data_IF_982151166885
#
_entry.id   IF_982151166885
#
_cell.length_a   1.000
_cell.length_b   1.000
_cell.length_c   1.000
_cell.angle_alpha   90.00
_cell.angle_beta   90.00
_cell.angle_gamma   90.00
#
_symmetry.space_group_name_H-M   'P 1'
#
loop_
_entity.id
_entity.type
_entity.pdbx_description
1 polymer ?
#
# COMPACT_ATOMS: atom_id res chain seq x y z
N UNK A 1 -29.58 2.73 -22.44
CA UNK A 1 -28.16 3.05 -22.48
C UNK A 1 -27.37 2.48 -23.30
N UNK A 2 -27.11 3.50 -24.33
CA UNK A 2 -26.30 3.24 -25.57
C UNK A 2 -24.69 2.51 -25.24
N UNK A 3 -24.52 1.80 -26.39
CA UNK A 3 -23.40 0.64 -26.36
C UNK A 3 -21.84 1.70 -26.59
N UNK A 4 -21.98 3.01 -26.26
CA UNK A 4 -20.74 3.86 -26.17
C UNK A 4 -20.24 4.07 -24.91
N UNK A 5 -20.61 3.87 -23.86
CA UNK A 5 -19.57 3.44 -22.71
C UNK A 5 -18.56 2.64 -21.65
N UNK A 6 -18.90 0.90 -22.77
CA UNK A 6 -17.57 0.41 -22.59
C UNK A 6 -15.96 0.75 -22.54
N UNK A 7 -15.89 2.08 -21.50
CA UNK A 7 -14.44 2.29 -21.75
C UNK A 7 -14.07 1.00 -20.94
N UNK A 8 -12.92 0.85 -21.34
CA UNK A 8 -12.07 -0.61 -21.00
C UNK A 8 -10.97 0.58 -20.11
N UNK A 9 -10.79 -0.07 -19.30
CA UNK A 9 -9.48 0.78 -18.37
C UNK A 9 -8.32 0.58 -19.02
N UNK A 10 -7.51 1.32 -19.70
CA UNK A 10 -6.41 1.55 -20.43
C UNK A 10 -4.74 1.14 -19.35
N UNK A 11 -3.94 0.52 -19.59
CA UNK A 11 -3.32 0.28 -18.63
C UNK A 11 -2.57 2.26 -18.60
N UNK A 12 -1.83 2.27 -17.73
CA UNK A 12 -1.24 3.19 -16.90
C UNK A 12 0.55 3.23 -18.53
N UNK A 13 0.41 4.09 -18.95
CA UNK A 13 1.81 4.70 -20.04
C UNK A 13 3.33 5.52 -19.66
N UNK A 14 2.90 5.61 -18.17
CA UNK A 14 3.72 6.51 -17.34
C UNK A 14 4.68 5.77 -17.28
N UNK A 15 5.86 6.69 -17.49
CA UNK A 15 7.65 5.88 -17.06
C UNK A 15 8.34 5.59 -16.05
N UNK A 16 7.74 6.79 -15.40
CA UNK A 16 8.26 7.49 -13.83
C UNK A 16 7.41 7.67 -12.83
N UNK A 17 7.46 7.67 -11.86
CA UNK A 17 6.94 7.77 -10.38
C UNK A 17 7.22 9.23 -10.40
N UNK A 18 7.85 10.59 -11.02
CA UNK A 18 8.10 11.86 -11.23
C UNK A 18 6.65 12.33 -11.73
N UNK A 19 6.27 11.51 -13.19
CA UNK A 19 5.51 11.81 -13.70
C UNK A 19 4.12 11.48 -13.05
N UNK A 20 3.70 11.51 -11.65
CA UNK A 20 2.35 11.01 -11.37
C UNK A 20 1.98 12.15 -10.99
N UNK A 21 0.40 12.63 -11.02
CA UNK A 21 -0.51 13.38 -10.40
C UNK A 21 -0.85 13.11 -9.22
N UNK A 22 -1.60 13.81 -8.53
CA UNK A 22 -1.97 13.41 -6.81
C UNK A 22 -3.02 12.03 -6.92
N UNK A 23 -4.27 12.81 -7.61
CA UNK A 23 -4.90 10.78 -7.93
C UNK A 23 -4.39 9.63 -8.52
N UNK A 24 -3.30 9.65 -9.27
CA UNK A 24 -2.69 8.67 -10.23
C UNK A 24 -1.45 8.37 -9.00
N UNK A 25 -0.97 9.27 -8.34
CA UNK A 25 0.10 8.96 -7.05
C UNK A 25 -0.89 7.86 -5.79
N UNK A 26 -1.92 8.50 -5.27
CA UNK A 26 -2.95 7.61 -4.69
C UNK A 26 -3.53 6.40 -5.22
N UNK A 27 -3.83 6.22 -6.31
CA UNK A 27 -4.72 5.28 -7.49
C UNK A 27 -3.61 4.10 -7.13
N UNK A 28 -2.46 4.66 -7.46
CA UNK A 28 -1.86 3.31 -7.45
C UNK A 28 -0.74 3.10 -5.93
N UNK A 29 -0.67 3.58 -5.09
CA UNK A 29 -0.15 3.39 -3.95
C UNK A 29 -1.74 2.03 -3.37
N UNK A 30 -2.97 2.51 -3.45
CA UNK A 30 -3.74 1.83 -2.97
C UNK A 30 -4.00 0.62 -4.16
N UNK A 31 -3.93 0.23 -5.66
CA UNK A 31 -4.14 -0.18 -6.04
C UNK A 31 -3.06 -1.94 -6.01
N UNK A 32 -1.27 -1.40 -6.07
CA UNK A 32 -0.76 -2.42 -5.48
C UNK A 32 -0.51 -2.73 -3.97
N UNK A 33 -1.46 -2.00 -2.76
CA UNK A 33 -1.67 -2.50 -1.40
C UNK A 33 -2.91 -3.68 -1.64
N UNK A 34 -4.12 -3.42 -2.49
CA UNK A 34 -4.77 -4.15 -2.79
C UNK A 34 -3.88 -5.74 -2.95
N UNK A 35 -3.04 -5.31 -4.47
CA UNK A 35 -2.40 -6.93 -4.37
C UNK A 35 -1.47 -7.18 -4.03
N UNK A 36 -1.08 -6.98 -2.79
CA UNK A 36 -0.20 -7.49 -1.50
C UNK A 36 -1.50 -7.81 -0.50
N UNK A 37 -2.36 -7.27 -0.06
CA UNK A 37 -3.70 -7.68 0.38
C UNK A 37 -4.03 -9.32 0.11
N UNK A 38 -4.51 -9.23 -0.98
CA UNK A 38 -5.03 -10.28 -2.28
C UNK A 38 -3.22 -11.57 -1.84
N UNK A 39 -2.58 -11.48 -2.09
CA UNK A 39 -0.87 -12.54 -1.63
C UNK A 39 -1.64 -12.45 -0.50
N UNK A 40 -1.77 -11.98 0.49
CA UNK A 40 -1.59 -12.71 1.82
C UNK A 40 -3.27 -13.04 2.54
N UNK A 41 -4.08 -12.92 1.95
CA UNK A 41 -5.45 -13.68 1.58
C UNK A 41 -5.36 -15.30 0.84
N UNK A 42 -4.67 -15.07 -0.53
CA UNK A 42 -4.52 -16.57 -1.05
C UNK A 42 -3.37 -17.68 0.65
N UNK A 43 -2.42 -16.91 1.13
CA UNK A 43 -1.67 -17.36 1.50
C UNK A 43 -2.24 -18.35 3.21
N UNK A 44 -3.34 -16.80 3.56
CA UNK A 44 -4.27 -17.24 4.51
C UNK A 44 -4.80 -18.84 4.30
N UNK A 45 -5.79 -18.34 3.04
CA UNK A 45 -6.95 -19.71 2.61
C UNK A 45 -5.59 -20.72 2.39
N UNK A 46 -4.72 -20.96 2.02
CA UNK A 46 -3.71 -22.01 1.60
C UNK A 46 -3.17 -23.15 3.26
N UNK A 47 -2.62 -22.17 4.10
CA UNK A 47 -2.14 -22.56 5.38
C UNK A 47 -3.46 -23.01 6.25
N UNK A 48 -4.79 -22.53 6.25
CA UNK A 48 -5.99 -22.67 7.23
C UNK A 48 -6.69 -23.93 6.56
N UNK A 49 -6.50 -23.87 5.11
CA UNK A 49 -7.05 -25.30 4.21
C UNK A 49 -9.17 -25.11 5.26
N UNK A 50 -9.55 -23.79 4.84
CA UNK A 50 -10.81 -23.99 5.32
C UNK A 50 -11.42 -24.93 4.27
N UNK A 51 -13.04 -26.23 5.34
CA UNK A 51 -13.85 -26.01 3.96
C UNK A 51 -14.59 -25.86 3.18
N UNK A 52 -14.61 -24.24 3.53
CA UNK A 52 -15.44 -23.45 2.97
C UNK A 52 -14.65 -22.05 1.94
N UNK A 53 -14.36 -22.30 1.23
CA UNK A 53 -12.88 -21.18 0.95
C UNK A 53 -14.08 -20.09 0.61
N UNK A 54 -15.05 -20.37 0.00
CA UNK A 54 -15.58 -18.66 -0.08
C UNK A 54 -16.27 -17.89 1.03
N UNK A 55 -16.74 -19.03 1.97
CA UNK A 55 -17.31 -18.20 2.83
C UNK A 55 -15.68 -17.51 3.83
N UNK A 56 -14.62 -18.11 3.62
CA UNK A 56 -13.52 -17.84 4.72
C UNK A 56 -13.49 -16.58 3.51
N UNK A 57 -12.84 -16.31 2.35
CA UNK A 57 -12.27 -15.39 1.46
C UNK A 57 -13.63 -14.47 1.62
N UNK A 58 -14.37 -14.25 1.27
CA UNK A 58 -15.77 -13.32 1.35
C UNK A 58 -16.20 -12.80 2.91
N UNK A 59 -16.26 -13.56 3.62
CA UNK A 59 -16.50 -12.87 4.92
C UNK A 59 -16.23 -12.83 6.23
N UNK A 60 -14.38 -14.13 6.27
CA UNK A 60 -13.91 -13.59 7.38
C UNK A 60 -12.43 -12.74 6.85
N UNK A 61 -12.10 -13.07 6.21
CA UNK A 61 -11.03 -11.65 5.23
C UNK A 61 -11.69 -11.19 4.61
N UNK A 62 -12.73 -10.60 4.63
CA UNK A 62 -13.11 -9.02 4.30
C UNK A 62 -12.58 -8.17 4.97
N UNK A 63 -11.66 -6.99 4.23
CA UNK A 63 -11.88 -5.67 4.70
C UNK A 63 -12.46 -5.03 5.97
N UNK A 64 -13.96 -5.27 5.97
CA UNK A 64 -14.51 -5.04 6.57
C UNK A 64 -15.04 -5.73 8.08
N UNK A 65 -14.43 -7.08 8.29
CA UNK A 65 -14.19 -8.00 9.32
C UNK A 65 -12.94 -7.90 9.62
N UNK A 66 -11.97 -8.16 8.59
CA UNK A 66 -10.54 -8.78 9.07
C UNK A 66 -10.02 -7.36 8.56
N UNK A 67 -9.16 -6.09 8.68
CA UNK A 67 -8.68 -4.95 8.28
C UNK A 67 -7.43 -5.93 7.76
N UNK A 68 -6.70 -5.04 7.19
CA UNK A 68 -5.50 -5.23 7.07
C UNK A 68 -4.38 -5.44 7.47
N UNK A 69 -4.60 -4.55 9.20
CA UNK A 69 -3.55 -4.97 10.03
C UNK A 69 -3.75 -6.72 10.84
N UNK A 70 -5.27 -6.52 10.66
CA UNK A 70 -5.64 -7.91 11.50
C UNK A 70 -5.24 -9.32 10.66
N UNK A 71 -5.22 -9.45 9.53
CA UNK A 71 -4.37 -9.78 8.91
C UNK A 71 -2.96 -10.08 8.83
N UNK A 72 -2.55 -9.07 8.59
CA UNK A 72 -0.53 -8.90 9.15
C UNK A 72 -0.34 -9.73 10.51
N UNK A 73 -1.28 -9.54 11.64
CA UNK A 73 -1.04 -10.12 13.26
C UNK A 73 -1.27 -11.79 12.72
N UNK A 74 -2.19 -11.92 11.90
CA UNK A 74 -2.58 -13.61 11.38
C UNK A 74 -0.62 -14.49 11.02
N UNK A 75 -0.65 -13.37 9.50
CA UNK A 75 0.63 -13.91 9.03
C UNK A 75 1.72 -13.91 10.15
N UNK A 76 1.74 -13.14 10.56
CA UNK A 76 3.14 -12.91 11.55
C UNK A 76 3.04 -14.60 12.77
N UNK A 77 1.81 -15.05 13.21
CA UNK A 77 1.55 -15.85 14.00
C UNK A 77 1.73 -17.39 13.37
N UNK A 78 1.34 -17.19 11.61
CA UNK A 78 2.05 -18.33 10.85
C UNK A 78 3.61 -18.20 10.43
N UNK A 79 4.33 -17.47 11.21
CA UNK A 79 5.71 -17.64 10.77
C UNK A 79 6.66 -16.32 10.14
N UNK A 80 5.75 -15.56 9.61
CA UNK A 80 6.32 -14.56 8.46
C UNK A 80 7.30 -13.79 9.21
N UNK A 81 8.46 -13.34 8.53
CA UNK A 81 9.91 -12.70 9.21
C UNK A 81 9.24 -11.34 9.90
N UNK A 82 10.40 -11.16 11.13
CA UNK A 82 9.63 -9.77 11.64
C UNK A 82 10.01 -8.33 11.21
N UNK A 83 11.27 -8.56 9.83
CA UNK A 83 11.80 -7.65 9.04
C UNK A 83 10.73 -6.92 8.37
N UNK A 84 10.11 -8.45 7.64
CA UNK A 84 8.96 -8.60 6.48
C UNK A 84 7.90 -7.80 7.01
N UNK A 85 7.93 -8.22 8.03
CA UNK A 85 6.25 -7.86 9.04
C UNK A 85 6.27 -6.38 9.34
N UNK A 86 7.42 -6.30 9.69
CA UNK A 86 7.69 -4.68 10.08
C UNK A 86 7.71 -3.26 8.58
N UNK A 87 7.92 -4.07 7.63
CA UNK A 87 7.91 -3.53 6.22
C UNK A 87 6.50 -3.47 5.60
N UNK A 88 5.45 -4.54 5.74
CA UNK A 88 4.60 -4.73 5.47
C UNK A 88 3.43 -3.62 6.64
N UNK A 89 3.66 -3.45 7.60
CA UNK A 89 3.10 -2.70 8.63
C UNK A 89 3.59 -0.88 8.06
N UNK A 90 4.60 -0.39 7.27
CA UNK A 90 4.98 0.57 7.13
C UNK A 90 4.11 0.77 5.52
N UNK A 91 3.89 -0.67 4.70
CA UNK A 91 3.34 -0.44 3.82
C UNK A 91 1.97 0.26 3.68
N UNK A 92 1.04 -0.25 4.67
CA UNK A 92 0.13 0.02 5.37
C UNK A 92 -0.12 1.20 5.87
N UNK A 93 0.88 1.66 6.27
CA UNK A 93 1.26 2.95 6.96
C UNK A 93 0.87 4.22 5.86
N UNK A 94 1.77 3.67 5.20
CA UNK A 94 1.92 4.96 3.38
C UNK A 94 0.53 4.84 2.81
N UNK A 95 -0.35 3.50 2.74
CA UNK A 95 -1.36 3.74 2.50
C UNK A 95 -2.10 3.83 2.53
N UNK A 96 -2.59 4.26 4.33
CA UNK A 96 -3.93 5.18 4.65
C UNK A 96 -3.20 6.44 4.75
N UNK A 97 -2.11 6.80 4.68
CA UNK A 97 -1.94 8.64 4.50
C UNK A 97 -2.28 8.97 3.07
N UNK A 98 -1.88 8.07 2.05
CA UNK A 98 -2.43 8.48 0.56
C UNK A 98 -3.92 8.22 0.66
N UNK A 99 -4.89 7.05 1.17
CA UNK A 99 -5.91 6.99 0.97
C UNK A 99 -6.67 7.93 1.67
N UNK A 100 -6.76 8.20 2.57
CA UNK A 100 -7.18 9.42 3.80
C UNK A 100 -6.61 10.44 4.32
N UNK A 101 -5.74 10.76 3.20
CA UNK A 101 -5.07 12.30 3.32
C UNK A 101 -4.87 13.08 1.80
N UNK A 102 -5.20 14.47 1.67
CA UNK A 102 -5.12 15.17 0.56
C UNK A 102 -3.44 15.65 0.36
N UNK A 103 -3.17 15.23 -0.76
CA UNK A 103 -1.99 16.55 -1.01
C UNK A 103 -2.06 17.27 -1.02
N UNK A 104 -1.65 18.33 -0.05
CA UNK A 104 -1.53 19.81 -0.42
C UNK A 104 -0.38 20.76 -0.31
N UNK A 105 -0.38 21.81 -1.11
CA UNK A 105 0.69 22.96 -1.76
C UNK A 105 0.84 23.14 -0.01
N UNK A 106 2.44 23.33 0.03
CA UNK A 106 2.88 24.30 1.23
C UNK A 106 3.92 25.55 0.68
N UNK A 107 3.70 26.46 1.04
CA UNK A 107 4.25 27.17 0.57
C UNK A 107 5.43 28.45 1.29
N UNK A 108 6.58 28.06 1.08
CA UNK A 108 7.53 28.39 2.35
C UNK A 108 8.06 30.35 1.56
N UNK A 109 8.20 31.26 1.93
CA UNK A 109 8.31 32.03 1.74
C UNK A 109 9.83 32.67 2.42
N UNK A 110 11.37 32.53 1.49
CA UNK A 110 12.40 32.72 2.38
C UNK A 110 12.65 34.57 2.23
N UNK A 111 12.42 35.52 3.20
CA UNK A 111 12.98 36.86 2.87
C UNK A 111 14.52 36.89 3.34
N UNK A 112 15.05 37.58 2.20
CA UNK A 112 16.59 37.90 2.22
C UNK A 112 16.59 39.28 2.00
N UNK A 113 17.14 39.89 3.35
CA UNK A 113 17.25 41.47 2.99
C UNK A 113 18.23 42.34 1.74
N UNK A 114 19.29 41.40 1.08
CA UNK A 114 20.14 41.28 0.14
C UNK A 114 19.38 41.09 -1.43
N UNK A 115 18.55 40.56 -1.16
CA UNK A 115 17.33 39.44 -2.68
C UNK A 115 15.92 39.79 -2.30
N UNK A 116 15.58 39.50 -3.55
CA UNK A 116 14.56 39.11 -3.88
C UNK A 116 13.78 37.91 -2.93
N UNK A 117 12.63 38.42 -2.23
CA UNK A 117 12.00 36.78 -2.14
C UNK A 117 11.88 36.02 -2.49
N UNK A 118 12.51 34.84 -1.83
CA UNK A 118 12.54 33.64 -2.75
C UNK A 118 10.90 32.89 -2.45
N UNK A 119 10.24 32.42 -3.44
CA UNK A 119 9.13 31.62 -2.85
C UNK A 119 9.38 29.89 -3.37
N UNK A 120 9.35 29.04 -2.32
CA UNK A 120 9.53 27.25 -2.84
C UNK A 120 7.72 27.18 -2.53
N UNK A 121 7.92 26.30 -3.87
CA UNK A 121 6.27 25.41 -3.55
C UNK A 121 6.30 23.91 -2.96
N UNK A 122 5.87 22.87 -2.44
CA UNK A 122 6.24 21.79 -2.38
C UNK A 122 4.80 21.27 -1.92
N UNK A 123 4.27 19.88 -2.65
CA UNK A 123 3.75 19.18 -2.65
C UNK A 123 3.94 18.29 -0.85
N UNK A 124 2.89 18.30 -0.17
CA UNK A 124 2.95 17.43 1.01
C UNK A 124 1.68 16.64 1.19
N UNK A 125 1.95 15.78 2.39
CA UNK A 125 1.27 14.57 2.78
C UNK A 125 1.35 14.74 4.11
N UNK A 126 0.40 15.54 5.14
CA UNK A 126 0.47 14.93 6.65
C UNK A 126 -0.22 13.99 7.12
N UNK A 127 0.81 13.21 7.70
CA UNK A 127 1.16 12.48 8.61
C UNK A 127 0.88 12.24 9.73
N UNK A 128 0.08 11.11 10.92
CA UNK A 128 -0.47 11.82 12.17
C UNK A 128 0.77 10.34 12.60
N UNK A 129 2.37 10.66 13.66
CA UNK A 129 2.58 9.35 14.30
C UNK A 129 2.07 8.79 15.30
N UNK A 130 2.71 7.76 15.74
CA UNK A 130 1.79 7.25 16.92
C UNK A 130 1.91 7.69 17.93
N UNK A 131 2.58 8.89 17.99
CA UNK A 131 2.86 9.87 19.45
C UNK A 131 1.91 10.98 19.04
N UNK A 132 0.81 11.05 18.27
CA UNK A 132 -0.18 12.08 18.06
C UNK A 132 0.43 13.49 17.09
N UNK A 133 1.98 13.59 16.85
CA UNK A 133 2.12 14.39 16.15
C UNK A 133 1.82 14.42 14.13
N UNK A 134 1.53 15.33 14.14
CA UNK A 134 1.31 15.79 12.36
C UNK A 134 2.64 16.04 12.04
N UNK A 135 3.40 14.73 11.04
CA UNK A 135 4.66 15.53 10.48
C UNK A 135 4.12 15.61 8.74
N UNK A 136 4.80 16.61 8.24
CA UNK A 136 4.43 16.64 6.64
C UNK A 136 5.85 16.16 5.99
N UNK A 137 5.20 15.24 5.05
CA UNK A 137 5.94 14.50 4.35
C UNK A 137 6.10 14.67 2.51
N UNK A 138 7.37 14.55 2.20
CA UNK A 138 6.83 14.59 0.53
C UNK A 138 6.63 13.73 0.14
N UNK A 139 5.61 13.48 -0.94
CA UNK A 139 4.49 12.36 -1.17
C UNK A 139 5.46 11.45 -2.30
N UNK A 140 6.22 12.41 -3.24
CA UNK A 140 7.06 11.04 -4.10
C UNK A 140 7.91 10.48 -2.92
N UNK A 141 8.87 11.05 -1.76
CA UNK A 141 9.45 10.22 -1.49
C UNK A 141 8.85 9.08 -0.26
N UNK A 142 7.24 9.21 -0.27
CA UNK A 142 6.77 8.02 -0.01
C UNK A 142 6.22 7.04 -0.60
N UNK A 143 6.26 7.57 -2.06
CA UNK A 143 5.89 6.46 -3.22
C UNK A 143 7.08 6.20 -3.62
N UNK A 144 8.64 6.31 -3.68
CA UNK A 144 9.66 5.70 -3.35
C UNK A 144 9.51 4.77 -2.44
N UNK A 145 9.18 4.76 -1.35
CA UNK A 145 10.03 4.25 0.24
C UNK A 145 8.47 3.46 -0.43
N UNK A 146 7.46 3.28 -0.52
CA UNK A 146 6.41 2.47 -1.07
C UNK A 146 7.11 1.23 -2.01
N UNK A 147 7.59 1.63 -3.09
CA UNK A 147 8.01 1.05 -4.05
C UNK A 147 8.95 0.43 -3.00
N UNK A 148 10.23 0.31 -2.78
CA UNK A 148 11.18 -0.72 -2.36
C UNK A 148 10.55 -1.00 -1.27
N UNK A 149 9.88 -1.15 -0.24
CA UNK A 149 9.08 -1.95 0.88
C UNK A 149 8.36 -2.69 -0.69
N UNK A 150 7.03 -2.06 -1.40
CA UNK A 150 6.73 -4.22 -2.28
C UNK A 150 7.73 -4.78 -2.94
N UNK A 151 8.99 -4.48 -3.47
CA UNK A 151 9.88 -4.86 -3.97
C UNK A 151 10.67 -5.60 -2.89
N UNK A 152 10.82 -5.83 -1.76
CA UNK A 152 11.03 -6.38 -1.00
C UNK A 152 10.14 -7.41 -0.52
N UNK A 153 8.91 -7.23 0.11
CA UNK A 153 7.44 -8.11 0.57
C UNK A 153 7.13 -9.02 -0.47
N UNK A 154 7.12 -8.38 -1.95
CA UNK A 154 6.66 -9.11 -2.53
C UNK A 154 7.08 -10.71 -3.02
N UNK A 155 7.97 -10.85 -3.19
CA UNK A 155 9.16 -11.90 -3.68
C UNK A 155 9.45 -13.15 -2.16
N UNK A 156 8.93 -12.30 -1.71
CA UNK A 156 8.71 -13.12 -0.18
C UNK A 156 7.28 -14.31 0.50
N UNK A 157 6.20 -12.89 -0.27
CA UNK A 157 4.74 -13.48 0.22
C UNK A 157 4.54 -14.55 -0.97
N UNK A 158 4.93 -14.36 -2.50
CA UNK A 158 4.67 -15.27 -3.43
C UNK A 158 5.72 -16.58 -3.06
N UNK A 159 6.60 -16.42 -2.93
CA UNK A 159 7.74 -17.50 -2.26
C UNK A 159 6.44 -18.86 -0.89
N UNK A 160 6.66 -17.82 0.17
CA UNK A 160 5.65 -18.51 1.08
C UNK A 160 4.42 -19.13 0.88
N UNK A 161 3.72 -18.41 -0.03
CA UNK A 161 2.34 -19.16 -0.60
C UNK A 161 3.01 -19.98 -1.48
N UNK A 162 3.65 -19.95 -2.45
CA UNK A 162 4.53 -21.52 -3.15
C UNK A 162 4.37 -22.79 -2.05
N UNK A 163 5.54 -22.29 -1.22
CA UNK A 163 6.26 -23.29 -0.51
C UNK A 163 5.12 -24.20 0.65
N UNK A 164 4.05 -23.59 1.09
CA UNK A 164 2.68 -23.76 1.65
C UNK A 164 2.17 -24.75 0.82
N UNK A 165 1.77 -23.96 -0.26
CA UNK A 165 1.00 -25.32 -1.40
C UNK A 165 1.72 -26.27 -1.65
N UNK A 166 3.54 -26.33 -2.10
CA UNK A 166 4.10 -27.82 -2.39
C UNK A 166 4.45 -28.49 -1.01
N UNK A 167 3.90 -27.87 0.31
CA UNK A 167 4.11 -28.60 1.41
C UNK A 167 2.55 -29.29 1.63
N UNK A 168 1.59 -28.76 1.20
CA UNK A 168 0.44 -29.58 1.19
C UNK A 168 0.23 -30.65 -0.15
N UNK A 169 1.12 -31.09 -1.17
CA UNK A 169 1.18 -32.17 -1.87
C UNK A 169 1.30 -33.02 -1.59
N UNK A 170 2.63 -33.19 -0.80
CA UNK A 170 3.10 -34.49 -0.23
C UNK A 170 2.58 -35.10 0.87
N UNK A 171 1.11 -34.53 1.57
CA UNK A 171 0.74 -35.18 2.56
C UNK A 171 -0.68 -35.83 1.47
#
# INVERSE_FOLDING_TARGET
MSKEEQIRFTKMTKRSLKEFNQIEAQGWVVNISVQIEDLIDDILIEYFQPSDRRTFLNVLLNSSVMHFGGKLKVLRSIGIDGGIYSSLQRIGSIRNAFAHTNISHSMTITWDPESDAKTDVKDVINVMNSNGEIKSKDPYSYMVEFLELYKQVEPVLKKMRDDIFESLKKD
#
